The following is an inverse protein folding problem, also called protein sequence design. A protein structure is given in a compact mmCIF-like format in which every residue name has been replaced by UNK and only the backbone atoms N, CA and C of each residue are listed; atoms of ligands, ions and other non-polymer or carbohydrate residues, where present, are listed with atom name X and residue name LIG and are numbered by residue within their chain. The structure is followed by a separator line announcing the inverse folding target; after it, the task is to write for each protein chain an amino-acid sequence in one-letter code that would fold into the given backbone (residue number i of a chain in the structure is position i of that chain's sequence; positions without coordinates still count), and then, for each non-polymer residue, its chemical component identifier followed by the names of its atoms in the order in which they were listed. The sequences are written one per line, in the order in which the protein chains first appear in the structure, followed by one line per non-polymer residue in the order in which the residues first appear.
data_IF_067422477612
#
_entry.id   IF_067422477612
#
_cell.length_a   1.000
_cell.length_b   1.000
_cell.length_c   1.000
_cell.angle_alpha   90.00
_cell.angle_beta   90.00
_cell.angle_gamma   90.00
#
_symmetry.space_group_name_H-M   'P 1'
#
loop_
_entity.id
_entity.type
_entity.pdbx_description
1 polymer ?
#
# COMPACT_ATOMS: atom_id res chain seq x y z
N UNK A 1 1.50 4.60 24.01
CA UNK A 1 0.50 5.17 22.57
C UNK A 1 0.25 4.03 21.92
N UNK A 2 -0.73 3.11 21.77
CA UNK A 2 -0.72 2.12 20.51
C UNK A 2 -1.43 2.72 19.02
N UNK A 3 -1.24 3.16 18.25
CA UNK A 3 -1.52 3.92 17.11
C UNK A 3 -2.06 2.51 15.85
N UNK A 4 -3.17 2.48 16.30
CA UNK A 4 -3.86 1.54 15.15
C UNK A 4 -4.16 2.41 13.80
N UNK A 5 -3.17 2.10 12.69
CA UNK A 5 -4.05 2.66 11.56
C UNK A 5 -4.87 2.10 10.94
N UNK A 6 -6.22 3.45 10.73
CA UNK A 6 -7.63 2.75 9.99
C UNK A 6 -7.04 2.52 8.22
N UNK A 7 -7.69 1.80 7.70
CA UNK A 7 -7.71 1.86 5.95
C UNK A 7 -8.55 2.91 5.88
N UNK A 8 -7.50 3.83 5.20
CA UNK A 8 -8.34 4.86 4.21
C UNK A 8 -8.79 4.70 3.03
N UNK A 9 -9.06 3.71 2.90
CA UNK A 9 -9.39 2.83 1.70
C UNK A 9 -11.10 2.92 1.24
N UNK A 10 -11.74 2.77 2.32
CA UNK A 10 -13.02 3.07 2.53
C UNK A 10 -14.00 3.88 2.54
N UNK A 11 -13.12 5.40 2.84
CA UNK A 11 -14.04 6.62 3.52
C UNK A 11 -13.00 7.86 2.52
N UNK A 12 -11.62 7.92 2.56
CA UNK A 12 -11.08 8.57 2.33
C UNK A 12 -11.50 9.01 0.51
N UNK A 13 -11.17 7.89 -0.44
CA UNK A 13 -11.58 8.51 -1.46
C UNK A 13 -13.31 9.25 -1.88
N UNK A 14 -14.15 8.97 -1.30
CA UNK A 14 -15.40 9.31 -1.01
C UNK A 14 -15.45 10.85 -0.33
N UNK A 15 -14.97 10.87 0.51
CA UNK A 15 -14.78 12.46 1.29
C UNK A 15 -14.05 13.46 0.48
N UNK A 16 -12.87 13.00 0.00
CA UNK A 16 -12.22 13.90 -1.19
C UNK A 16 -12.87 13.73 -2.02
N UNK A 17 -13.77 13.32 -2.73
CA UNK A 17 -14.65 13.50 -3.49
C UNK A 17 -15.46 14.69 -3.29
N UNK A 18 -16.61 14.45 -2.40
CA UNK A 18 -17.29 15.20 -1.36
C UNK A 18 -17.06 16.81 -1.59
N UNK A 19 -15.40 16.68 -0.96
CA UNK A 19 -15.04 18.23 -0.44
C UNK A 19 -14.24 18.84 -1.78
N UNK A 20 -14.10 18.22 -2.94
CA UNK A 20 -13.72 18.70 -4.22
C UNK A 20 -13.86 19.98 -4.17
N UNK A 21 -15.16 20.55 -4.61
CA UNK A 21 -15.61 21.60 -5.13
C UNK A 21 -15.64 23.10 -3.96
N UNK A 22 -15.07 22.39 -2.37
CA UNK A 22 -14.39 23.61 -1.60
C UNK A 22 -13.50 23.40 -1.41
N UNK A 23 -12.50 22.57 -1.80
CA UNK A 23 -10.80 22.72 -2.10
C UNK A 23 -10.78 23.31 -3.33
N UNK A 24 -11.46 23.28 -4.44
CA UNK A 24 -11.33 23.98 -5.44
C UNK A 24 -11.54 25.50 -5.82
N UNK A 25 -12.44 25.98 -4.72
CA UNK A 25 -12.32 27.27 -4.26
C UNK A 25 -10.90 27.76 -3.75
N UNK A 26 -10.53 27.01 -2.93
CA UNK A 26 -9.26 27.42 -2.15
C UNK A 26 -8.04 27.45 -2.81
N UNK A 27 -8.07 26.56 -3.79
CA UNK A 27 -7.30 25.96 -4.99
C UNK A 27 -6.99 27.95 -5.82
N UNK A 28 -8.21 27.81 -6.33
CA UNK A 28 -8.08 29.43 -6.87
C UNK A 28 -8.21 30.65 -6.13
N UNK A 29 -8.42 30.85 -5.00
CA UNK A 29 -7.99 31.84 -3.94
C UNK A 29 -6.66 32.13 -4.01
N UNK A 30 -5.10 31.03 -4.49
CA UNK A 30 -4.42 30.66 -3.74
C UNK A 30 -3.32 31.85 -5.14
N UNK A 31 -2.71 32.93 -4.56
CA UNK A 31 -2.27 33.51 -6.11
C UNK A 31 -0.21 33.62 -5.97
N UNK A 32 0.05 34.13 -6.76
CA UNK A 32 1.82 34.08 -6.85
C UNK A 32 2.05 32.73 -7.40
N UNK A 33 3.68 32.26 -7.41
CA UNK A 33 3.89 31.06 -8.18
C UNK A 33 3.48 29.57 -7.68
N UNK A 34 2.81 29.87 -6.44
CA UNK A 34 2.07 28.39 -6.01
C UNK A 34 0.84 28.50 -6.91
N UNK A 35 0.20 29.52 -6.89
CA UNK A 35 -0.96 29.40 -7.53
C UNK A 35 -1.27 29.23 -8.86
N UNK A 36 -0.42 30.06 -9.49
CA UNK A 36 -0.04 29.61 -11.20
C UNK A 36 0.46 28.23 -11.53
N UNK A 37 0.91 27.22 -10.19
CA UNK A 37 0.96 25.58 -10.56
C UNK A 37 -0.23 25.22 -10.33
N UNK A 38 -1.04 25.66 -9.26
CA UNK A 38 -2.16 24.75 -8.87
C UNK A 38 -2.98 25.19 -10.43
N UNK A 39 -3.06 26.06 -11.06
CA UNK A 39 -3.52 26.72 -12.00
C UNK A 39 -3.41 25.52 -13.14
N UNK A 40 -2.26 25.50 -13.57
CA UNK A 40 -1.77 24.66 -14.54
C UNK A 40 -2.26 23.19 -14.28
N UNK A 41 -2.48 22.49 -13.00
CA UNK A 41 -2.91 21.09 -12.76
C UNK A 41 -4.66 21.41 -12.36
N UNK A 42 -5.37 21.90 -12.46
CA UNK A 42 -6.72 21.96 -12.53
C UNK A 42 -7.34 22.25 -13.75
N UNK A 43 -6.37 22.54 -14.92
CA UNK A 43 -6.71 23.05 -16.38
C UNK A 43 -6.76 21.45 -17.24
N UNK A 44 -5.82 20.66 -16.40
CA UNK A 44 -5.97 18.86 -16.86
C UNK A 44 -7.58 18.46 -16.42
N UNK A 45 -7.76 18.53 -15.12
CA UNK A 45 -8.81 18.44 -14.03
C UNK A 45 -10.30 18.45 -15.14
N UNK A 46 -10.36 19.97 -15.55
CA UNK A 46 -11.72 20.30 -15.98
C UNK A 46 -12.19 19.76 -17.90
N UNK A 47 -10.47 18.94 -17.93
CA UNK A 47 -10.96 18.22 -19.32
C UNK A 47 -10.68 16.43 -19.14
N UNK A 48 -11.30 15.82 -17.79
CA UNK A 48 -11.25 14.72 -17.77
C UNK A 48 -12.40 14.43 -16.72
N UNK A 49 -13.02 13.34 -17.05
CA UNK A 49 -14.28 12.16 -16.66
C UNK A 49 -13.78 11.61 -15.92
N UNK A 50 -12.11 11.13 -15.47
CA UNK A 50 -11.66 9.56 -14.95
C UNK A 50 -11.82 10.45 -13.58
N UNK A 51 -12.67 10.05 -12.55
CA UNK A 51 -12.40 9.90 -11.30
C UNK A 51 -11.22 10.02 -10.17
N UNK A 52 -10.09 8.55 -11.08
CA UNK A 52 -9.08 8.82 -10.24
C UNK A 52 -8.05 9.59 -10.76
N UNK A 53 -7.96 10.18 -12.00
CA UNK A 53 -7.55 11.43 -12.28
C UNK A 53 -7.69 12.56 -11.75
N UNK A 54 -8.99 12.86 -11.38
CA UNK A 54 -9.46 14.11 -10.81
C UNK A 54 -9.16 13.79 -9.58
N UNK A 55 -9.14 13.00 -8.78
CA UNK A 55 -8.59 12.91 -7.31
C UNK A 55 -6.98 13.27 -7.05
N UNK A 56 -6.22 12.93 -8.36
CA UNK A 56 -4.45 12.93 -8.35
C UNK A 56 -4.57 14.21 -8.32
N UNK A 57 -5.09 15.00 -9.54
CA UNK A 57 -5.46 16.75 -9.35
C UNK A 57 -5.70 17.10 -7.94
N UNK A 58 -6.33 16.78 -7.70
CA UNK A 58 -6.32 17.37 -6.05
C UNK A 58 -6.09 17.04 -5.13
N UNK A 59 -5.29 16.05 -4.90
CA UNK A 59 -4.09 15.44 -4.18
C UNK A 59 -2.58 16.14 -4.29
N UNK A 60 -2.83 16.58 -5.92
CA UNK A 60 -1.28 17.20 -6.27
C UNK A 60 -1.32 18.79 -5.50
N UNK A 61 -2.61 18.96 -6.13
CA UNK A 61 -3.38 20.85 -5.20
C UNK A 61 -3.23 20.94 -4.31
N UNK A 62 -3.61 19.97 -3.48
CA UNK A 62 -3.45 20.44 -2.12
C UNK A 62 -1.96 20.50 -1.45
N UNK A 63 -1.30 19.26 -1.74
CA UNK A 63 0.35 19.18 -1.19
C UNK A 63 1.29 20.59 -1.66
N UNK A 64 0.30 20.94 -2.93
CA UNK A 64 1.76 22.37 -3.32
C UNK A 64 0.97 23.42 -2.23
N UNK A 65 -0.88 23.43 -2.05
CA UNK A 65 -1.21 24.23 -0.73
C UNK A 65 -0.92 24.31 0.54
N UNK A 66 -0.35 22.74 1.04
CA UNK A 66 0.28 23.04 2.01
C UNK A 66 1.88 23.10 2.47
N UNK A 67 2.01 23.73 1.17
CA UNK A 67 4.00 23.61 0.60
C UNK A 67 4.52 22.23 1.25
N UNK A 68 3.90 21.00 0.84
CA UNK A 68 4.01 19.73 1.12
C UNK A 68 5.00 19.32 -0.36
N UNK A 69 5.37 18.15 0.10
CA UNK A 69 6.22 17.42 -1.35
C UNK A 69 4.91 15.96 -0.96
N UNK A 70 4.55 15.88 -2.59
CA UNK A 70 4.00 14.64 -2.96
C UNK A 70 4.07 13.40 -2.70
N UNK A 71 5.51 13.13 -2.68
CA UNK A 71 6.24 11.87 -2.39
C UNK A 71 6.33 12.12 -1.20
N UNK A 72 6.61 12.90 -0.21
CA UNK A 72 6.95 12.82 1.20
C UNK A 72 5.87 12.46 1.24
N UNK A 73 4.15 13.44 1.24
CA UNK A 73 2.98 13.43 2.38
C UNK A 73 2.13 11.79 1.17
N UNK A 74 2.52 10.88 0.28
CA UNK A 74 1.75 9.86 -0.13
C UNK A 74 3.08 8.78 0.12
N UNK A 75 3.12 8.10 1.09
CA UNK A 75 3.93 7.13 0.76
C UNK A 75 3.26 5.83 0.69
N UNK A 76 3.49 4.76 0.02
CA UNK A 76 3.13 3.51 -0.32
C UNK A 76 3.34 3.06 0.91
N UNK A 77 1.99 2.29 1.60
CA UNK A 77 2.33 1.15 2.62
C UNK A 77 2.57 0.08 2.07
N UNK A 78 3.13 -0.61 1.95
CA UNK A 78 3.49 -1.87 1.85
C UNK A 78 2.93 -2.69 3.37
N UNK A 79 2.12 -3.39 3.17
CA UNK A 79 1.89 -4.35 4.23
C UNK A 79 3.29 -5.54 4.28
N UNK A 80 3.82 -5.00 5.18
CA UNK A 80 4.32 -6.20 5.97
C UNK A 80 3.55 -6.93 6.75
N UNK A 81 3.87 -7.87 5.89
CA UNK A 81 3.07 -9.34 6.09
C UNK A 81 3.40 -9.55 7.67
N UNK A 82 3.07 -9.77 9.05
CA UNK A 82 3.78 -9.81 9.92
C UNK A 82 3.89 -11.71 10.34
N UNK A 83 3.86 -12.14 9.20
CA UNK A 83 3.36 -14.16 9.49
C UNK A 83 4.74 -14.15 8.18
N UNK A 84 6.06 -13.45 8.50
CA UNK A 84 7.06 -14.58 8.56
C UNK A 84 7.34 -15.10 9.86
N UNK A 85 6.94 -15.93 10.76
CA UNK A 85 7.52 -16.34 12.20
C UNK A 85 9.13 -16.98 11.20
N UNK A 86 10.07 -16.15 11.81
CA UNK A 86 11.39 -16.58 11.95
C UNK A 86 11.41 -18.21 13.03
N UNK A 87 11.63 -18.98 11.30
CA UNK A 87 11.74 -20.29 11.99
C UNK A 87 12.81 -20.10 12.77
N UNK A 88 12.97 -20.53 14.08
CA UNK A 88 14.16 -20.64 14.93
C UNK A 88 14.89 -21.42 14.79
N UNK A 89 16.23 -21.20 14.43
CA UNK A 89 17.48 -21.78 13.58
C UNK A 89 17.63 -22.72 14.93
N UNK A 90 17.32 -23.71 14.65
CA UNK A 90 17.53 -25.08 15.19
C UNK A 90 19.11 -25.54 15.13
N UNK A 91 20.00 -24.96 16.26
CA UNK A 91 21.63 -25.77 16.27
C UNK A 91 21.57 -26.49 17.00
N UNK A 92 21.07 -27.87 16.54
CA UNK A 92 21.26 -29.23 16.71
C UNK A 92 21.43 -29.88 16.01
N UNK A 93 23.31 -30.52 16.36
CA UNK A 93 23.56 -31.69 15.69
C UNK A 93 22.77 -32.64 15.43
N UNK A 94 22.81 -32.68 13.35
CA UNK A 94 22.61 -33.95 13.36
C UNK A 94 22.62 -35.21 13.59
N UNK A 95 22.33 -36.17 14.60
CA UNK A 95 22.66 -37.47 14.94
C UNK A 95 21.66 -38.69 14.40
N UNK A 96 21.86 -38.81 13.23
CA UNK A 96 21.62 -40.34 12.84
C UNK A 96 21.31 -41.38 13.53
N UNK A 97 19.72 -41.51 13.84
CA UNK A 97 18.87 -42.79 14.21
C UNK A 97 19.87 -44.03 13.56
N UNK A 98 19.90 -44.77 14.89
CA UNK A 98 20.69 -46.22 14.60
C UNK A 98 19.35 -47.05 14.46
N UNK A 99 18.93 -47.31 13.39
CA UNK A 99 18.13 -48.24 12.73
C UNK A 99 18.49 -49.94 12.96
N UNK A 100 17.76 -50.66 13.82
CA UNK A 100 18.07 -51.64 14.17
C UNK A 100 18.07 -52.63 12.38
N UNK A 101 18.77 -53.21 12.74
CA UNK A 101 18.82 -54.64 11.38
C UNK A 101 17.84 -55.42 10.69
N UNK A 102 16.60 -54.97 11.70
CA UNK A 102 15.84 -56.53 11.07
C UNK A 102 14.63 -55.60 10.46
N UNK A 103 14.66 -54.29 10.05
CA UNK A 103 13.20 -53.85 9.14
C UNK A 103 13.24 -53.63 7.67
N UNK A 104 13.84 -54.46 7.30
CA UNK A 104 13.69 -54.82 5.59
C UNK A 104 13.36 -56.15 4.98
N UNK A 105 12.14 -56.44 5.20
CA UNK A 105 11.57 -57.66 4.82
C UNK A 105 9.52 -56.72 3.93
N UNK A 106 9.40 -55.30 4.16
CA UNK A 106 8.40 -55.36 4.09
C UNK A 106 7.78 -54.87 2.87
N UNK A 107 9.12 -54.45 1.62
CA UNK A 107 8.59 -53.79 0.80
C UNK A 107 9.12 -54.20 -1.09
N UNK A 108 8.14 -55.44 -1.06
CA UNK A 108 8.60 -56.45 -2.36
C UNK A 108 7.11 -56.70 -2.90
N UNK A 109 5.55 -57.06 -2.03
CA UNK A 109 4.12 -57.62 -2.68
C UNK A 109 2.87 -56.87 -2.50
N UNK A 110 3.29 -55.29 -3.10
CA UNK A 110 2.15 -54.86 -3.67
C UNK A 110 2.31 -53.80 -4.71
N UNK A 111 2.40 -55.08 -5.92
CA UNK A 111 1.94 -54.68 -7.15
C UNK A 111 1.41 -56.14 -8.07
N UNK A 112 0.41 -56.64 -7.83
CA UNK A 112 0.05 -57.57 -8.83
C UNK A 112 -1.43 -58.31 -8.48
N UNK A 113 -2.67 -57.26 -8.33
CA UNK A 113 -4.25 -58.02 -9.32
C UNK A 113 -4.46 -56.70 -9.80
#
# INVERSE_FOLDING_TARGET
IRLTPVPLTSKFPGELDHQTDNLIKVFKSKGGAAGRKITAIMAQMDNNEDINMRRDCVLSCLSINLNEDLDTLVKEYVEVNPLDPEKPEDKGGWVAPKWPHDAMDGISRLNNK
#
